data_IF_429276895880
#
_entry.id   IF_429276895880
#
_cell.length_a   1.000
_cell.length_b   1.000
_cell.length_c   1.000
_cell.angle_alpha   90.00
_cell.angle_beta   90.00
_cell.angle_gamma   90.00
#
_symmetry.space_group_name_H-M   'P 1'
#
loop_
_entity.id
_entity.type
_entity.pdbx_description
1 polymer ?
#
# COMPACT_ATOMS: atom_id res chain seq x y z
N UNK A 1 5.66 -1.92 8.06
CA UNK A 1 5.17 -2.86 8.38
C UNK A 1 3.07 -3.77 8.40
N UNK A 2 2.67 -2.71 8.91
CA UNK A 2 1.69 -2.15 9.17
C UNK A 2 0.10 -2.33 7.47
N UNK A 3 0.66 -1.43 7.10
CA UNK A 3 0.49 -1.16 5.71
C UNK A 3 0.66 -1.85 4.63
N UNK A 4 1.55 -2.52 4.48
CA UNK A 4 1.67 -3.99 3.41
C UNK A 4 0.82 -5.10 4.07
N UNK A 5 0.87 -4.78 5.56
CA UNK A 5 -0.76 -6.69 5.94
C UNK A 5 -1.72 -5.79 5.69
N UNK A 6 -2.15 -4.71 5.85
CA UNK A 6 -3.61 -4.39 5.19
C UNK A 6 -3.67 -4.24 3.48
N UNK A 7 -2.67 -3.83 2.74
CA UNK A 7 -3.07 -3.92 1.31
C UNK A 7 -3.27 -5.48 1.39
N UNK A 8 -2.28 -6.79 1.57
CA UNK A 8 -2.31 -7.92 1.52
C UNK A 8 -3.80 -8.95 1.94
N UNK A 9 -4.00 -7.64 3.12
CA UNK A 9 -5.37 -8.48 3.84
C UNK A 9 -6.47 -7.72 2.80
N UNK A 10 -6.59 -6.53 2.70
CA UNK A 10 -7.63 -5.98 1.58
C UNK A 10 -7.76 -6.86 0.20
N UNK A 11 -6.71 -6.95 -0.34
CA UNK A 11 -6.06 -8.38 -1.88
C UNK A 11 -6.74 -9.26 -1.36
N UNK A 12 -6.82 -10.26 -0.19
CA UNK A 12 -7.37 -11.62 0.05
C UNK A 12 -8.53 -11.50 0.39
N UNK A 13 -9.48 -10.44 0.75
CA UNK A 13 -10.90 -10.17 0.69
C UNK A 13 -11.35 -9.74 -0.84
N UNK A 14 -10.75 -8.80 -1.42
CA UNK A 14 -11.27 -8.57 -2.71
C UNK A 14 -11.23 -10.37 -3.46
N UNK A 15 -10.19 -10.93 -3.46
CA UNK A 15 -10.19 -12.20 -4.17
C UNK A 15 -11.45 -12.87 -3.76
N UNK A 16 -11.71 -13.13 -2.26
CA UNK A 16 -12.92 -13.54 -1.40
C UNK A 16 -14.23 -13.75 -1.93
N UNK A 17 -14.47 -12.38 -1.85
CA UNK A 17 -15.62 -11.45 -2.10
C UNK A 17 -16.09 -11.20 -3.66
N UNK A 18 -15.36 -10.47 -4.28
CA UNK A 18 -15.58 -10.55 -5.64
C UNK A 18 -14.72 -10.91 -6.42
N UNK A 19 -14.88 -12.08 -6.44
CA UNK A 19 -13.34 -12.80 -7.54
C UNK A 19 -12.66 -11.66 -8.55
N UNK A 20 -12.39 -10.67 -7.49
CA UNK A 20 -11.41 -9.82 -8.43
C UNK A 20 -9.85 -10.16 -8.36
N UNK A 21 -9.29 -11.23 -9.54
CA UNK A 21 -7.85 -11.73 -8.83
C UNK A 21 -7.20 -10.18 -9.30
N UNK A 22 -6.94 -9.65 -8.27
CA UNK A 22 -5.65 -8.61 -8.51
C UNK A 22 -4.52 -8.83 -8.96
N UNK A 23 -3.42 -8.55 -9.65
CA UNK A 23 -1.97 -9.18 -9.92
C UNK A 23 -1.29 -8.19 -9.40
N UNK A 24 -0.34 -8.47 -8.57
CA UNK A 24 0.86 -8.43 -7.72
C UNK A 24 1.12 -6.95 -7.98
N UNK A 25 1.50 -6.29 -9.33
CA UNK A 25 1.61 -4.84 -9.47
C UNK A 25 0.80 -3.91 -8.96
N UNK A 26 -0.51 -4.40 -9.07
CA UNK A 26 -1.66 -3.35 -8.99
C UNK A 26 -2.06 -3.46 -7.63
N UNK A 27 -1.74 -4.53 -6.61
CA UNK A 27 -1.83 -4.45 -5.36
C UNK A 27 -0.29 -3.90 -4.73
N UNK A 28 0.81 -3.45 -5.44
CA UNK A 28 2.10 -2.75 -4.79
C UNK A 28 1.40 -1.47 -5.37
N UNK A 29 0.93 -1.01 -6.39
CA UNK A 29 0.35 0.03 -6.63
C UNK A 29 -0.49 0.85 -5.94
N UNK A 30 -1.71 0.41 -5.11
CA UNK A 30 -2.65 0.47 -3.94
C UNK A 30 -1.65 0.70 -3.07
N UNK A 31 -0.89 -0.18 -2.48
CA UNK A 31 -0.36 -0.53 -1.19
C UNK A 31 0.85 1.30 -1.53
N UNK A 32 1.57 1.77 -2.13
CA UNK A 32 1.96 2.79 -3.06
C UNK A 32 1.08 4.18 -2.48
N UNK A 33 -0.36 4.19 -3.26
CA UNK A 33 -1.52 5.38 -2.90
C UNK A 33 -1.77 5.28 -1.39
N UNK A 34 -1.75 4.41 -0.81
CA UNK A 34 -1.92 4.28 0.61
C UNK A 34 -1.25 5.27 1.51
N UNK A 35 0.33 4.46 1.15
CA UNK A 35 1.26 5.35 1.82
C UNK A 35 1.21 6.56 1.91
N UNK A 36 0.82 6.91 0.58
CA UNK A 36 0.95 8.24 0.39
C UNK A 36 -0.59 9.20 0.79
N UNK A 37 -1.68 8.77 0.86
CA UNK A 37 -2.72 9.10 1.49
C UNK A 37 -2.39 9.52 3.31
N UNK A 38 -1.62 8.42 3.64
CA UNK A 38 -1.67 7.63 5.03
C UNK A 38 -0.42 9.32 5.56
N UNK A 39 0.91 9.38 4.78
CA UNK A 39 1.75 9.93 4.71
C UNK A 39 1.05 11.88 5.18
N UNK A 40 0.34 12.11 4.53
CA UNK A 40 -0.61 13.23 4.64
C UNK A 40 -1.55 13.37 5.86
N UNK A 41 -1.35 12.14 6.72
CA UNK A 41 -2.22 12.26 8.50
C UNK A 41 -1.06 11.97 9.01
N UNK A 42 0.26 12.25 8.44
CA UNK A 42 1.09 11.79 9.37
C UNK A 42 2.14 13.01 10.12
N UNK A 43 2.43 12.87 11.74
CA UNK A 43 3.31 14.20 11.82
C UNK A 43 4.33 14.53 10.89
N UNK A 44 4.99 15.70 10.82
CA UNK A 44 5.77 16.34 9.94
C UNK A 44 7.13 15.30 9.95
N UNK A 45 7.20 15.56 11.56
CA UNK A 45 8.76 14.58 12.01
C UNK A 45 8.66 13.17 10.94
N UNK A 46 7.77 12.32 10.70
CA UNK A 46 7.24 11.27 10.11
C UNK A 46 7.45 11.30 8.63
N UNK A 47 6.63 12.61 7.89
CA UNK A 47 6.48 12.46 6.62
C UNK A 47 7.57 11.70 5.82
N UNK A 48 8.74 12.27 5.61
CA UNK A 48 9.44 11.34 5.25
C UNK A 48 9.54 9.26 5.31
N UNK A 49 8.62 8.98 6.15
CA UNK A 49 8.50 7.84 6.34
C UNK A 49 7.67 7.30 5.07
N UNK A 50 7.07 8.06 5.44
CA UNK A 50 5.82 8.01 3.78
C UNK A 50 6.47 7.61 2.39
N UNK A 51 7.68 8.53 2.23
CA UNK A 51 8.24 8.58 0.72
C UNK A 51 9.18 7.21 0.81
N UNK A 52 9.72 7.23 1.72
CA UNK A 52 10.45 5.63 1.97
C UNK A 52 9.52 4.92 1.77
N UNK A 53 8.41 4.34 1.93
CA UNK A 53 7.50 3.12 1.78
C UNK A 53 6.37 3.98 0.18
N UNK A 54 6.56 4.82 -0.36
CA UNK A 54 6.56 4.79 -1.72
C UNK A 54 7.74 4.47 -2.40
N UNK A 55 8.78 4.21 -2.23
CA UNK A 55 10.01 3.95 -3.02
C UNK A 55 10.23 2.03 -2.91
N UNK A 56 9.91 1.88 -1.70
CA UNK A 56 10.22 0.84 -1.33
C UNK A 56 8.77 -0.29 -2.36
N UNK A 57 7.85 0.41 -2.33
CA UNK A 57 6.56 -0.13 -3.50
C UNK A 57 7.12 -0.35 -4.91
N UNK A 58 7.37 1.57 -5.33
CA UNK A 58 7.63 1.47 -6.61
C UNK A 58 9.12 0.84 -7.44
N UNK A 59 10.08 0.18 -6.28
CA UNK A 59 10.80 -0.30 -6.14
C UNK A 59 10.62 -1.93 -6.33
N UNK A 60 9.63 -2.49 -5.89
CA UNK A 60 9.08 -3.90 -5.90
C UNK A 60 8.16 -4.16 -7.12
N UNK A 61 7.66 -3.05 -7.70
CA UNK A 61 6.67 -3.29 -8.74
C UNK A 61 7.68 -3.31 -9.77
#
# INVERSE_FOLDING_TARGET
MLLGCWVLWKRRNAVVLRQEAQTLVEALRQAREEARLWSCRMRREEADLGDLWCNVFSSAM
#
